data_IF_324244902803
#
_entry.id   IF_324244902803
#
_cell.length_a   1.000
_cell.length_b   1.000
_cell.length_c   1.000
_cell.angle_alpha   90.00
_cell.angle_beta   90.00
_cell.angle_gamma   90.00
#
_symmetry.space_group_name_H-M   'P 1'
#
loop_
_entity.id
_entity.type
_entity.pdbx_description
1 polymer ?
#
# COMPACT_ATOMS: atom_id res chain seq x y z
N UNK A 1 -4.78 6.75 9.13
CA UNK A 1 -3.89 7.28 7.62
C UNK A 1 -3.53 6.90 7.08
N UNK A 2 -2.99 7.47 5.41
CA UNK A 2 -2.63 6.75 4.41
C UNK A 2 -1.04 7.58 4.18
N UNK A 3 -0.38 6.08 4.10
CA UNK A 3 1.23 6.53 3.11
C UNK A 3 0.97 7.48 1.98
N UNK A 4 0.48 7.52 1.42
CA UNK A 4 0.46 8.73 -0.28
C UNK A 4 0.59 10.37 0.67
N UNK A 5 0.20 10.42 1.47
CA UNK A 5 0.48 11.91 2.15
C UNK A 5 2.28 12.51 2.25
N UNK A 6 3.19 11.37 2.41
CA UNK A 6 4.44 11.66 2.35
C UNK A 6 4.88 11.51 0.98
N UNK A 7 3.89 11.56 -0.12
CA UNK A 7 3.88 12.03 -1.56
C UNK A 7 3.25 13.07 -2.28
N UNK A 8 2.34 13.84 -1.27
CA UNK A 8 1.58 14.19 -1.35
C UNK A 8 1.60 15.82 -1.18
N UNK A 9 1.71 16.97 -2.31
CA UNK A 9 1.98 18.21 -2.19
C UNK A 9 1.05 19.01 -1.65
N UNK A 10 0.84 19.62 -0.27
CA UNK A 10 0.41 20.40 0.38
C UNK A 10 0.77 21.96 0.73
N UNK A 11 0.34 23.02 1.53
CA UNK A 11 0.70 24.18 1.97
C UNK A 11 -0.06 24.58 3.17
N UNK A 12 0.42 25.38 4.33
CA UNK A 12 0.31 25.35 5.31
C UNK A 12 -1.54 25.91 5.66
N UNK A 13 -0.91 27.09 4.65
CA UNK A 13 -2.43 27.99 4.53
C UNK A 13 -3.36 27.42 4.03
N UNK A 14 -3.30 26.39 3.41
CA UNK A 14 -4.25 25.66 2.83
C UNK A 14 -5.31 24.18 3.21
N UNK A 15 -6.02 23.89 2.72
CA UNK A 15 -6.86 22.33 2.94
C UNK A 15 -6.54 21.38 1.75
N UNK A 16 -6.13 21.95 0.72
CA UNK A 16 -5.79 21.09 -0.75
C UNK A 16 -4.86 20.83 -0.30
N UNK A 17 -5.02 19.22 -0.26
CA UNK A 17 -3.47 18.05 -1.03
C UNK A 17 -3.74 17.95 -2.10
N UNK A 18 -2.96 17.88 -2.92
CA UNK A 18 -2.23 17.27 -4.29
C UNK A 18 -1.85 16.18 -4.40
N UNK A 19 -2.51 14.98 -4.92
CA UNK A 19 -1.63 14.10 -4.54
C UNK A 19 -1.32 13.30 -6.14
N UNK A 20 -0.12 13.29 -6.46
CA UNK A 20 0.24 13.06 -7.80
C UNK A 20 -0.41 11.47 -7.99
N UNK A 21 -0.43 11.39 -9.23
CA UNK A 21 -0.89 9.54 -10.24
C UNK A 21 0.18 9.71 -11.42
N UNK A 22 1.04 10.38 -11.78
CA UNK A 22 1.80 10.01 -12.78
C UNK A 22 2.94 8.66 -12.06
N UNK A 23 3.46 8.32 -13.46
CA UNK A 23 4.99 7.59 -12.56
C UNK A 23 5.93 8.02 -12.80
N UNK A 24 6.46 7.38 -11.64
CA UNK A 24 8.24 7.57 -11.28
C UNK A 24 7.90 8.86 -10.45
N UNK A 25 7.18 9.67 -10.37
CA UNK A 25 7.36 10.88 -9.56
C UNK A 25 7.51 11.03 -8.11
N UNK A 26 6.72 9.81 -7.50
CA UNK A 26 7.17 9.50 -6.19
C UNK A 26 8.16 8.63 -5.87
N UNK A 27 9.65 9.12 -6.49
CA UNK A 27 10.65 8.45 -5.87
C UNK A 27 11.96 9.55 -5.64
N UNK A 28 11.12 10.48 -5.78
CA UNK A 28 12.83 11.51 -6.09
C UNK A 28 12.47 12.11 -4.40
N UNK A 29 13.76 11.81 -3.73
CA UNK A 29 14.08 11.82 -2.12
C UNK A 29 14.07 13.30 -2.07
N UNK A 30 14.10 13.32 -0.67
CA UNK A 30 13.99 15.10 -0.06
C UNK A 30 15.56 15.09 0.69
N UNK A 31 16.18 16.33 0.05
CA UNK A 31 17.32 16.59 0.65
C UNK A 31 18.17 18.06 0.73
N UNK A 32 17.61 18.79 1.26
CA UNK A 32 17.75 20.18 1.61
C UNK A 32 19.12 20.84 0.95
N UNK A 33 20.14 20.31 1.67
CA UNK A 33 21.31 20.98 1.11
C UNK A 33 21.79 20.19 -0.31
N UNK A 34 21.17 18.96 -1.16
CA UNK A 34 21.78 18.80 -2.33
C UNK A 34 20.85 18.27 -3.37
N UNK A 35 19.66 19.56 -3.01
CA UNK A 35 18.31 19.67 -3.92
C UNK A 35 19.02 20.16 -5.58
N UNK A 36 18.46 19.33 -5.81
CA UNK A 36 18.86 19.99 -7.49
C UNK A 36 17.75 19.62 -8.70
N UNK A 37 16.62 19.56 -8.08
CA UNK A 37 15.18 19.91 -8.27
C UNK A 37 14.41 20.86 -7.86
N UNK A 38 13.54 21.55 -8.05
CA UNK A 38 12.32 21.85 -7.60
C UNK A 38 11.02 21.59 -8.54
N UNK A 39 9.55 21.91 -7.98
CA UNK A 39 8.43 21.95 -8.99
C UNK A 39 7.92 23.33 -8.87
N UNK A 40 7.77 23.14 -10.51
CA UNK A 40 6.42 24.55 -11.00
C UNK A 40 5.82 23.85 -11.74
N UNK A 41 4.62 25.08 -11.60
CA UNK A 41 3.91 25.07 -12.70
C UNK A 41 3.86 24.96 -13.98
N UNK A 42 3.89 24.65 -15.22
CA UNK A 42 3.95 24.87 -16.62
C UNK A 42 3.17 26.14 -16.92
N UNK A 43 3.80 26.97 -17.98
CA UNK A 43 3.34 28.41 -18.32
C UNK A 43 2.14 28.04 -19.49
N UNK A 44 2.73 27.13 -19.84
CA UNK A 44 2.00 26.80 -21.26
C UNK A 44 1.48 26.10 -20.88
N UNK A 45 -0.36 25.79 -21.53
CA UNK A 45 -1.14 25.26 -21.90
C UNK A 45 -1.07 23.80 -22.26
N UNK A 46 -1.35 22.74 -21.87
CA UNK A 46 -0.85 21.20 -21.94
C UNK A 46 -2.54 20.76 -21.83
N UNK A 47 -2.42 19.28 -22.21
CA UNK A 47 -3.38 18.36 -22.24
C UNK A 47 -3.67 18.21 -20.71
N UNK A 48 -2.63 18.07 -19.68
CA UNK A 48 -2.76 18.01 -18.21
C UNK A 48 -2.59 18.90 -17.45
N UNK A 49 -2.60 19.94 -18.15
CA UNK A 49 -2.43 21.44 -17.49
C UNK A 49 -3.45 22.67 -17.66
N UNK A 50 -3.82 23.57 -17.02
CA UNK A 50 -4.79 24.32 -17.81
C UNK A 50 -4.79 25.68 -16.77
N UNK A 51 -3.36 26.86 -17.45
CA UNK A 51 -3.11 27.44 -16.06
C UNK A 51 -4.10 28.33 -15.97
N UNK A 52 -5.34 28.72 -16.42
CA UNK A 52 -6.94 29.08 -15.70
C UNK A 52 -7.02 28.56 -14.57
N UNK A 53 -6.79 26.93 -14.54
CA UNK A 53 -7.05 26.91 -12.93
C UNK A 53 -6.14 26.86 -11.19
N UNK A 54 -5.23 27.53 -11.89
CA UNK A 54 -4.29 27.94 -10.53
C UNK A 54 -4.81 29.67 -10.39
N UNK A 55 -6.19 30.29 -11.16
CA UNK A 55 -6.59 31.16 -10.76
C UNK A 55 -8.28 31.50 -10.15
N UNK A 56 -8.15 29.88 -9.68
CA UNK A 56 -9.72 28.93 -9.22
C UNK A 56 -9.53 29.47 -7.77
N UNK A 57 -10.87 29.27 -7.05
CA UNK A 57 -10.30 28.40 -5.57
C UNK A 57 -10.88 27.16 -5.27
N UNK A 58 -10.83 27.00 -4.27
CA UNK A 58 -10.55 25.36 -3.50
C UNK A 58 -12.38 24.99 -4.51
N UNK A 59 -13.02 25.73 -4.25
CA UNK A 59 -14.22 25.54 -4.52
C UNK A 59 -14.64 24.91 -5.64
N UNK A 60 -14.02 25.54 -6.59
CA UNK A 60 -14.24 25.21 -7.76
C UNK A 60 -13.15 23.68 -8.29
N UNK A 61 -12.39 23.45 -7.41
CA UNK A 61 -10.98 22.41 -7.75
C UNK A 61 -12.16 21.24 -7.06
N UNK A 62 -13.04 21.34 -6.29
CA UNK A 62 -13.80 20.29 -5.49
C UNK A 62 -14.76 19.79 -6.48
N UNK A 63 -15.24 20.63 -7.62
CA UNK A 63 -15.99 20.21 -8.28
C UNK A 63 -15.56 19.87 -9.67
N UNK A 64 -14.34 19.76 -9.86
CA UNK A 64 -13.40 19.26 -11.40
C UNK A 64 -12.99 17.97 -10.78
N UNK A 65 -12.93 17.83 -9.49
CA UNK A 65 -11.62 16.28 -9.04
C UNK A 65 -11.34 15.53 -9.92
N UNK A 66 -12.62 14.93 -11.15
CA UNK A 66 -12.99 13.83 -11.91
C UNK A 66 -12.23 14.22 -13.11
N UNK A 67 -11.69 15.61 -13.62
CA UNK A 67 -11.19 16.16 -14.76
C UNK A 67 -9.47 15.94 -14.81
N UNK A 68 -8.90 16.28 -16.13
CA UNK A 68 -7.53 16.35 -15.81
C UNK A 68 -7.09 18.09 -16.28
N UNK A 69 -6.54 18.63 -15.16
CA UNK A 69 -6.15 19.48 -15.46
C UNK A 69 -5.07 20.54 -14.43
N UNK A 70 -4.22 19.41 -13.95
CA UNK A 70 -3.50 20.62 -12.66
C UNK A 70 -2.15 19.36 -13.29
N UNK A 71 -0.79 19.74 -13.56
CA UNK A 71 -0.04 18.94 -13.30
C UNK A 71 1.66 19.86 -12.95
N UNK A 72 2.53 19.21 -12.49
CA UNK A 72 3.56 20.05 -12.62
C UNK A 72 4.78 19.49 -12.81
N UNK A 73 5.97 20.67 -13.58
CA UNK A 73 7.39 20.19 -13.78
C UNK A 73 8.28 20.25 -12.84
N UNK A 74 8.83 18.99 -13.03
CA UNK A 74 10.01 18.92 -11.98
C UNK A 74 11.20 19.59 -13.01
N UNK A 75 11.97 21.04 -12.69
CA UNK A 75 13.24 21.49 -13.24
C UNK A 75 14.28 21.64 -12.43
N UNK A 76 15.24 21.29 -13.38
CA UNK A 76 16.60 21.15 -12.74
C UNK A 76 17.22 22.62 -11.96
N UNK A 77 17.72 22.58 -11.12
CA UNK A 77 17.73 23.82 -10.59
C UNK A 77 19.96 24.32 -11.09
N UNK A 78 20.27 23.66 -11.82
CA UNK A 78 21.61 23.12 -12.32
C UNK A 78 22.00 22.06 -13.00
N UNK A 79 22.48 21.94 -14.00
CA UNK A 79 23.10 20.91 -14.84
C UNK A 79 23.20 19.60 -13.64
N UNK A 80 22.36 18.49 -14.26
CA UNK A 80 22.14 17.58 -13.34
C UNK A 80 23.44 16.13 -14.16
N UNK A 81 24.44 15.67 -13.72
CA UNK A 81 25.13 14.83 -14.12
C UNK A 81 24.50 13.50 -14.95
N UNK A 82 25.02 12.76 -15.18
CA UNK A 82 24.57 10.97 -15.68
C UNK A 82 24.84 10.91 -14.50
N UNK A 83 24.07 9.63 -13.82
CA UNK A 83 24.09 8.61 -12.37
C UNK A 83 23.77 9.79 -11.02
N UNK A 84 23.87 10.80 -11.78
CA UNK A 84 23.47 11.89 -9.94
C UNK A 84 22.08 11.40 -9.79
N UNK A 85 21.85 11.37 -8.60
CA UNK A 85 20.84 11.14 -7.89
C UNK A 85 19.85 12.91 -8.10
N UNK A 86 18.49 12.20 -8.08
CA UNK A 86 17.62 13.67 -7.84
C UNK A 86 17.16 13.86 -6.89
N UNK A 87 17.32 14.87 -6.45
CA UNK A 87 17.11 15.69 -4.98
C UNK A 87 15.78 16.74 -5.09
N UNK A 88 14.82 16.21 -4.01
CA UNK A 88 14.23 18.12 -3.99
C UNK A 88 13.99 18.44 -2.32
N UNK A 89 14.28 19.64 -2.25
CA UNK A 89 13.45 20.10 -1.36
C UNK A 89 11.89 19.78 -0.85
N UNK A 90 11.85 19.14 0.28
CA UNK A 90 10.62 19.16 0.71
C UNK A 90 9.98 20.08 1.66
N UNK A 91 10.94 21.22 1.59
CA UNK A 91 10.31 22.45 2.99
C UNK A 91 10.95 22.10 4.13
N UNK A 92 11.18 23.55 5.08
CA UNK A 92 11.26 23.35 5.79
C UNK A 92 10.24 22.84 7.07
N UNK A 93 9.17 22.96 7.31
CA UNK A 93 8.15 22.50 8.03
C UNK A 93 8.33 20.63 7.89
N UNK A 94 8.68 20.53 6.49
CA UNK A 94 8.63 18.63 6.68
C UNK A 94 10.26 18.11 7.23
N UNK A 95 11.38 18.99 6.94
CA UNK A 95 12.83 18.69 7.74
C UNK A 95 12.48 19.10 9.19
N UNK A 96 12.01 19.75 9.75
CA UNK A 96 11.50 20.05 10.95
C UNK A 96 10.74 18.38 11.77
N UNK A 97 9.68 18.35 11.09
CA UNK A 97 8.83 17.64 11.51
C UNK A 97 9.37 16.00 11.57
N UNK A 98 9.91 15.80 10.43
CA UNK A 98 11.33 14.66 9.90
C UNK A 98 12.01 14.47 11.28
N UNK A 99 12.71 15.36 11.42
CA UNK A 99 13.64 15.46 12.63
C UNK A 99 13.19 15.34 14.12
N UNK A 100 12.13 16.03 14.21
CA UNK A 100 11.08 15.71 15.73
C UNK A 100 11.06 14.32 15.34
N UNK A 101 10.38 13.65 14.65
CA UNK A 101 9.49 12.13 14.61
C UNK A 101 11.27 11.43 14.61
N UNK A 102 12.27 11.62 14.10
CA UNK A 102 13.34 10.80 14.49
C UNK A 102 13.97 10.88 15.89
N UNK A 103 13.55 12.33 16.42
CA UNK A 103 14.57 12.54 17.95
C UNK A 103 12.96 11.63 18.95
N UNK A 104 11.81 11.21 18.78
CA UNK A 104 10.90 10.74 19.43
C UNK A 104 10.69 9.64 19.57
N UNK A 105 10.96 9.03 18.11
CA UNK A 105 10.42 7.74 17.07
C UNK A 105 11.33 6.87 18.76
N UNK A 106 10.48 5.92 18.84
CA UNK A 106 10.46 4.89 19.71
C UNK A 106 9.75 3.58 18.79
N UNK A 107 10.20 2.75 18.83
CA UNK A 107 9.83 1.22 18.10
C UNK A 107 8.95 0.79 19.17
N UNK A 108 7.49 0.79 18.85
CA UNK A 108 6.38 -0.02 18.99
C UNK A 108 7.33 -1.07 20.24
N UNK A 109 6.84 -1.54 21.25
CA UNK A 109 7.07 -2.47 22.23
C UNK A 109 7.35 -4.01 21.41
N UNK A 110 6.48 -4.15 20.67
CA UNK A 110 5.97 -5.38 19.73
C UNK A 110 6.55 -5.00 18.28
N UNK A 111 7.19 -4.16 18.03
CA UNK A 111 7.82 -4.17 16.52
C UNK A 111 9.65 -4.92 16.62
N UNK A 112 10.40 -4.92 17.56
CA UNK A 112 11.11 -6.22 17.22
C UNK A 112 10.71 -7.28 17.00
N UNK A 113 10.07 -7.85 15.96
CA UNK A 113 9.75 -9.62 15.47
C UNK A 113 8.33 -9.56 15.39
N UNK A 114 7.18 -9.05 15.70
CA UNK A 114 6.38 -9.07 15.44
C UNK A 114 5.69 -9.16 14.02
N UNK A 115 6.39 -8.49 13.38
CA UNK A 115 6.02 -8.58 11.73
C UNK A 115 6.66 -9.35 11.03
N UNK A 116 6.39 -10.40 10.11
CA UNK A 116 6.48 -11.43 9.52
C UNK A 116 5.66 -11.18 8.20
N UNK A 117 6.42 -10.91 6.93
CA UNK A 117 5.92 -10.84 6.21
C UNK A 117 5.64 -12.18 5.21
N UNK A 118 4.31 -12.00 4.83
CA UNK A 118 3.93 -13.81 4.34
C UNK A 118 4.99 -14.24 3.26
N UNK A 119 5.65 -13.27 2.60
CA UNK A 119 6.42 -13.98 1.75
C UNK A 119 7.88 -15.07 2.51
N UNK A 120 8.34 -14.16 3.89
CA UNK A 120 8.96 -14.76 4.58
C UNK A 120 8.79 -16.22 5.35
N UNK A 121 7.39 -16.80 5.22
CA UNK A 121 7.07 -17.91 5.92
C UNK A 121 7.56 -18.97 4.91
N UNK A 122 8.52 -20.06 5.48
CA UNK A 122 8.92 -21.68 4.81
C UNK A 122 8.50 -22.40 5.31
N UNK A 123 7.86 -23.10 5.05
CA UNK A 123 7.19 -24.42 5.66
C UNK A 123 5.52 -24.37 5.52
N UNK A 124 5.08 -25.75 5.84
CA UNK A 124 3.89 -26.38 5.68
C UNK A 124 2.82 -25.23 6.01
N UNK A 125 1.38 -25.45 6.07
CA UNK A 125 0.73 -24.53 6.46
C UNK A 125 0.47 -25.46 7.75
N UNK A 126 0.37 -24.51 8.88
CA UNK A 126 0.13 -24.77 10.32
C UNK A 126 -1.55 -25.52 10.48
N UNK A 127 -1.70 -26.66 10.90
CA UNK A 127 -2.98 -27.37 11.26
C UNK A 127 -3.22 -26.49 12.30
N UNK A 128 -4.75 -26.90 12.77
CA UNK A 128 -5.44 -25.83 13.95
C UNK A 128 -4.63 -26.36 15.19
N UNK A 129 -4.42 -27.68 15.10
CA UNK A 129 -3.47 -27.78 16.56
C UNK A 129 -2.10 -27.55 16.47
N UNK A 130 -1.54 -27.50 15.64
CA UNK A 130 -0.24 -27.13 14.95
C UNK A 130 0.11 -25.22 15.23
N UNK A 131 -1.06 -24.98 15.35
CA UNK A 131 -1.39 -23.03 15.23
C UNK A 131 -1.38 -23.01 16.66
N UNK A 132 -2.55 -23.81 17.79
CA UNK A 132 -2.79 -23.76 19.03
C UNK A 132 -1.36 -23.43 19.95
N UNK A 133 -0.56 -24.45 19.36
CA UNK A 133 0.64 -24.98 20.03
C UNK A 133 1.58 -23.70 19.48
N UNK A 134 1.67 -23.35 18.65
CA UNK A 134 2.95 -22.61 17.90
C UNK A 134 1.80 -21.48 16.77
N UNK A 135 1.28 -20.43 17.31
CA UNK A 135 0.76 -19.64 16.48
C UNK A 135 1.59 -19.36 15.77
N UNK A 136 0.54 -18.60 14.35
CA UNK A 136 0.98 -17.70 13.18
C UNK A 136 1.65 -16.25 14.05
N UNK A 137 2.55 -15.62 13.91
CA UNK A 137 2.75 -14.11 13.74
C UNK A 137 1.06 -13.42 13.38
N UNK A 138 0.69 -12.73 14.83
CA UNK A 138 -0.21 -12.10 14.54
C UNK A 138 -0.49 -11.22 13.06
N UNK A 139 0.06 -11.03 12.11
CA UNK A 139 -0.04 -9.91 11.21
C UNK A 139 -0.04 -11.27 9.51
N UNK A 140 0.01 -12.27 9.94
CA UNK A 140 -0.56 -13.44 9.13
C UNK A 140 -2.06 -13.81 9.63
N UNK A 141 -2.80 -14.38 8.47
CA UNK A 141 -3.81 -15.16 8.02
C UNK A 141 -3.75 -15.81 7.27
N UNK A 142 -4.76 -17.07 7.10
CA UNK A 142 -5.20 -18.02 6.06
C UNK A 142 -6.37 -17.79 5.55
N UNK A 143 -6.32 -17.46 4.00
CA UNK A 143 -7.67 -17.77 3.04
C UNK A 143 -7.87 -19.22 2.73
N UNK A 144 -8.59 -19.24 2.04
CA UNK A 144 -8.93 -20.18 1.36
C UNK A 144 -9.68 -19.61 -0.31
N UNK A 145 -9.69 -20.25 -1.17
CA UNK A 145 -10.58 -20.52 -2.61
C UNK A 145 -12.09 -21.25 -2.19
N UNK A 146 -12.82 -20.56 -2.33
CA UNK A 146 -14.33 -21.51 -1.95
C UNK A 146 -14.11 -21.69 -3.40
N UNK A 147 -13.82 -23.09 -3.92
CA UNK A 147 -14.16 -23.61 -4.99
C UNK A 147 -14.35 -25.60 -4.71
N UNK A 148 -15.00 -26.15 -4.76
CA UNK A 148 -15.43 -27.03 -4.13
C UNK A 148 -16.83 -27.80 -4.57
N UNK A 149 -16.44 -28.97 -4.70
CA UNK A 149 -17.87 -30.02 -4.90
C UNK A 149 -18.11 -30.95 -3.97
N UNK A 150 -19.28 -31.14 -4.18
CA UNK A 150 -20.12 -32.30 -3.41
C UNK A 150 -19.55 -33.75 -3.37
N UNK A 151 -18.56 -34.76 -3.00
CA UNK A 151 -18.08 -35.35 -3.57
C UNK A 151 -19.10 -36.98 -2.77
N UNK A 152 -20.22 -37.04 -2.67
CA UNK A 152 -21.52 -37.74 -2.75
C UNK A 152 -21.51 -38.81 -1.31
N UNK A 153 -20.20 -38.81 0.00
CA UNK A 153 -20.38 -39.16 0.80
C UNK A 153 -21.34 -38.03 1.68
N UNK A 154 -21.25 -36.93 1.64
CA UNK A 154 -21.31 -35.82 2.45
C UNK A 154 -20.24 -35.11 2.43
N UNK A 155 -19.47 -34.82 1.92
CA UNK A 155 -18.29 -34.25 1.97
C UNK A 155 -18.02 -33.35 0.82
N UNK A 156 -17.15 -32.47 1.21
CA UNK A 156 -16.60 -31.72 -0.30
C UNK A 156 -15.35 -32.05 -0.37
N UNK A 157 -15.03 -32.12 -1.74
CA UNK A 157 -13.86 -32.02 -2.56
C UNK A 157 -12.81 -31.08 -3.21
N UNK A 158 -11.80 -30.16 -3.06
CA UNK A 158 -11.18 -29.31 -3.77
C UNK A 158 -11.21 -29.37 -5.04
N UNK A 159 -11.62 -28.44 -6.32
CA UNK A 159 -11.30 -28.04 -7.42
C UNK A 159 -10.91 -26.56 -7.80
N UNK A 160 -9.51 -27.17 -8.23
CA UNK A 160 -8.87 -26.27 -8.83
C UNK A 160 -9.72 -25.34 -9.73
N UNK A 161 -9.33 -24.26 -9.71
CA UNK A 161 -10.15 -23.30 -10.74
C UNK A 161 -9.81 -23.35 -12.33
N UNK A 162 -10.72 -23.67 -13.26
CA UNK A 162 -10.36 -23.76 -14.43
C UNK A 162 -9.44 -22.85 -14.83
N UNK A 163 -9.69 -21.40 -14.60
CA UNK A 163 -9.46 -20.25 -15.45
C UNK A 163 -8.42 -19.25 -14.38
N UNK A 164 -7.13 -19.83 -14.54
CA UNK A 164 -6.59 -18.11 -14.11
C UNK A 164 -6.29 -16.70 -15.01
N UNK A 165 -7.59 -16.73 -16.01
CA UNK A 165 -7.67 -15.55 -16.57
C UNK A 165 -9.07 -14.83 -16.93
N UNK A 166 -9.76 -14.17 -16.01
CA UNK A 166 -10.17 -13.04 -16.45
C UNK A 166 -10.87 -12.26 -15.23
N UNK A 167 -11.47 -12.93 -14.60
CA UNK A 167 -12.08 -12.65 -13.30
C UNK A 167 -11.68 -12.65 -12.24
N UNK A 168 -10.82 -13.20 -12.03
CA UNK A 168 -9.56 -13.20 -10.81
C UNK A 168 -10.17 -14.58 -10.17
N UNK A 169 -9.17 -15.13 -8.91
CA UNK A 169 -9.97 -15.93 -7.98
C UNK A 169 -10.93 -15.38 -7.60
N UNK A 170 -12.31 -15.99 -7.17
CA UNK A 170 -13.65 -15.61 -6.21
C UNK A 170 -12.99 -15.48 -5.25
N UNK A 171 -13.64 -14.53 -4.51
CA UNK A 171 -13.67 -13.84 -2.78
C UNK A 171 -12.87 -14.67 -2.65
N UNK A 172 -11.61 -14.37 -1.75
CA UNK A 172 -11.11 -15.59 -0.99
C UNK A 172 -11.78 -15.52 0.62
N UNK A 173 -11.66 -16.91 1.09
CA UNK A 173 -12.98 -16.49 2.28
C UNK A 173 -12.08 -17.32 3.43
N UNK A 174 -12.26 -16.56 4.54
CA UNK A 174 -11.20 -17.53 6.06
C UNK A 174 -11.29 -18.87 6.08
N UNK A 175 -10.14 -19.60 6.20
CA UNK A 175 -10.39 -20.96 6.66
C UNK A 175 -8.97 -21.57 7.32
N UNK A 176 -9.65 -22.26 8.52
CA UNK A 176 -8.83 -23.11 9.47
C UNK A 176 -7.99 -24.39 8.35
N UNK A 177 -6.63 -24.79 9.04
CA UNK A 177 -6.81 -25.62 8.12
C UNK A 177 -6.65 -26.88 9.14
N UNK A 178 -7.66 -28.27 8.80
CA UNK A 178 -7.80 -28.87 10.37
C UNK A 178 -6.80 -30.45 9.92
N UNK A 179 -6.39 -30.95 8.97
CA UNK A 179 -5.57 -31.43 8.47
C UNK A 179 -4.51 -31.38 7.47
N UNK A 180 -3.01 -31.62 7.35
CA UNK A 180 -2.23 -31.97 6.44
C UNK A 180 -2.24 -33.73 6.07
N UNK A 181 -2.36 -33.53 5.14
CA UNK A 181 -2.11 -35.48 4.25
C UNK A 181 -0.94 -35.36 3.28
N UNK A 182 0.24 -35.59 3.82
CA UNK A 182 1.31 -36.16 2.71
C UNK A 182 1.35 -37.37 2.11
N UNK A 183 0.95 -36.96 0.73
CA UNK A 183 0.92 -38.76 0.00
C UNK A 183 2.53 -38.90 -0.17
N UNK A 184 2.42 -40.28 -0.66
CA UNK A 184 3.62 -41.56 -1.13
C UNK A 184 4.44 -40.51 -1.93
N UNK A 185 4.43 -39.75 -2.96
CA UNK A 185 5.27 -38.82 -3.32
C UNK A 185 5.87 -37.69 -2.99
N UNK A 186 5.44 -37.57 -1.64
CA UNK A 186 5.67 -36.21 -1.09
C UNK A 186 4.61 -35.32 -1.32
N UNK A 187 4.01 -35.36 -2.28
CA UNK A 187 2.92 -34.19 -2.43
C UNK A 187 1.70 -33.60 -1.31
N UNK A 188 1.73 -32.61 -0.71
CA UNK A 188 0.71 -32.19 0.33
C UNK A 188 -0.12 -31.81 -0.08
N UNK A 189 -1.18 -32.04 0.81
CA UNK A 189 -2.99 -31.94 0.86
C UNK A 189 -3.46 -31.66 1.69
N UNK A 190 -4.39 -30.87 2.14
CA UNK A 190 -5.01 -30.20 3.34
C UNK A 190 -6.42 -30.16 3.52
N UNK A 191 -6.80 -30.78 4.29
CA UNK A 191 -8.36 -30.72 4.84
C UNK A 191 -8.37 -29.08 5.18
N UNK A 192 -9.40 -28.44 5.08
CA UNK A 192 -9.87 -27.41 5.71
C UNK A 192 -11.46 -27.03 5.85
N UNK A 193 -11.94 -26.24 6.83
CA UNK A 193 -12.83 -25.69 7.35
C UNK A 193 -12.65 -24.31 6.69
N UNK A 194 -14.11 -24.16 6.52
CA UNK A 194 -15.01 -22.78 6.10
C UNK A 194 -15.54 -21.93 7.41
N UNK A 195 -15.23 -21.24 8.00
CA UNK A 195 -16.16 -21.56 9.18
C UNK A 195 -17.37 -20.65 8.98
N UNK A 196 -17.80 -19.66 7.99
CA UNK A 196 -18.82 -18.93 7.45
C UNK A 196 -20.05 -19.76 7.11
N UNK A 197 -19.58 -20.83 6.22
CA UNK A 197 -20.55 -21.84 6.00
C UNK A 197 -20.17 -23.09 6.45
N UNK A 198 -19.67 -23.39 7.81
CA UNK A 198 -19.65 -24.84 8.33
C UNK A 198 -18.94 -25.53 7.27
N UNK A 199 -18.41 -25.58 6.25
CA UNK A 199 -17.69 -26.52 4.97
C UNK A 199 -16.68 -27.29 5.08
N UNK A 200 -16.42 -28.34 5.08
CA UNK A 200 -15.10 -29.05 5.42
C UNK A 200 -14.93 -29.82 3.91
N UNK A 201 -13.96 -29.09 3.15
CA UNK A 201 -13.54 -29.51 1.94
C UNK A 201 -11.63 -30.39 2.17
N UNK A 202 -11.70 -31.34 1.52
CA UNK A 202 -10.39 -32.32 1.77
C UNK A 202 -10.14 -31.90 0.00
N UNK A 203 -8.72 -32.25 0.07
CA UNK A 203 -7.27 -32.37 -1.00
C UNK A 203 -7.16 -30.86 -1.52
N UNK A 204 -7.37 -30.11 -0.76
CA UNK A 204 -6.68 -28.85 -1.14
C UNK A 204 -5.54 -28.51 -1.25
N UNK A 205 -4.82 -28.33 -2.55
CA UNK A 205 -3.41 -27.99 -2.41
C UNK A 205 -3.05 -26.41 -2.07
N UNK A 206 -1.88 -26.71 -2.27
CA UNK A 206 -1.11 -25.13 -1.93
C UNK A 206 -1.83 -24.14 -2.85
N UNK A 207 -1.79 -24.65 -3.84
CA UNK A 207 -2.82 -23.20 -5.01
C UNK A 207 -4.32 -22.74 -4.27
N UNK A 208 -5.02 -23.78 -3.47
CA UNK A 208 -6.31 -23.36 -2.85
C UNK A 208 -6.22 -22.29 -1.99
N UNK A 209 -5.08 -22.39 -1.17
CA UNK A 209 -4.59 -21.45 0.36
C UNK A 209 -3.68 -20.84 -0.33
N UNK A 210 -4.00 -19.45 0.73
CA UNK A 210 -2.84 -18.45 1.01
C UNK A 210 -2.63 -17.97 2.22
N UNK A 211 -1.33 -18.26 2.48
CA UNK A 211 -1.30 -17.54 3.70
C UNK A 211 -0.67 -15.42 3.44
N UNK A 212 -1.31 -14.84 3.78
CA UNK A 212 -1.43 -13.62 3.25
C UNK A 212 -1.28 -12.69 4.67
N UNK A 213 -0.69 -11.59 4.86
CA UNK A 213 -0.49 -10.46 5.53
C UNK A 213 -2.11 -9.60 6.21
N UNK A 214 -2.47 -9.68 6.99
CA UNK A 214 -3.92 -8.92 7.85
C UNK A 214 -3.74 -7.50 7.35
N UNK A 215 -5.01 -7.32 6.75
CA UNK A 215 -5.06 -5.61 6.10
C UNK A 215 -4.62 -4.93 7.01
N UNK A 216 -3.78 -3.69 7.24
CA UNK A 216 -3.16 -2.41 7.93
C UNK A 216 -2.29 -3.64 8.82
N UNK A 217 -1.64 -4.61 8.45
CA UNK A 217 -0.47 -5.04 9.61
C UNK A 217 0.75 -4.49 8.82
N UNK A 218 1.11 -4.34 8.11
CA UNK A 218 2.72 -3.71 7.71
C UNK A 218 3.14 -2.67 8.73
N UNK A 219 4.41 -2.59 8.55
CA UNK A 219 5.04 -1.45 9.53
C UNK A 219 4.45 -0.15 8.94
N UNK A 220 4.26 0.03 8.01
CA UNK A 220 3.81 1.19 7.06
C UNK A 220 2.85 2.07 7.97
N UNK A 221 1.96 0.93 8.40
CA UNK A 221 0.66 1.29 8.59
C UNK A 221 0.58 1.65 9.95
N UNK A 222 1.33 1.36 10.89
CA UNK A 222 1.36 1.46 12.50
C UNK A 222 1.64 3.19 12.65
N UNK A 223 0.86 3.42 13.56
CA UNK A 223 0.57 5.00 13.89
C UNK A 223 1.34 5.75 13.80
N UNK A 224 2.62 4.83 14.60
CA UNK A 224 3.81 6.19 14.86
C UNK A 224 4.49 6.07 13.77
N UNK A 225 4.14 5.99 12.23
CA UNK A 225 5.30 5.62 11.53
C UNK A 225 4.39 7.19 10.69
N UNK A 226 5.91 7.65 10.16
CA UNK A 226 5.95 9.46 9.59
C UNK A 226 5.06 9.51 8.58
N UNK A 227 4.23 10.63 8.80
CA UNK A 227 3.33 11.42 7.54
C UNK A 227 3.40 12.82 7.75
N UNK A 228 4.40 12.90 6.48
CA UNK A 228 4.25 14.77 6.34
C UNK A 228 3.78 14.76 4.75
N UNK A 229 3.00 15.82 4.32
CA UNK A 229 3.29 16.12 3.18
C UNK A 229 4.23 17.25 2.59
N UNK A 230 4.35 17.20 1.37
CA UNK A 230 5.60 17.63 0.95
C UNK A 230 4.93 19.55 0.58
N UNK A 231 5.93 20.31 1.12
CA UNK A 231 5.59 21.79 1.19
C UNK A 231 5.89 22.42 0.26
N UNK A 232 4.34 22.92 -0.48
CA UNK A 232 4.97 23.63 -1.90
C UNK A 232 5.04 24.93 -1.60
N UNK A 233 6.11 25.67 -1.61
CA UNK A 233 6.42 27.25 -1.72
C UNK A 233 5.84 28.37 -2.26
N UNK A 234 5.60 29.46 -1.20
CA UNK A 234 4.76 30.45 -1.22
C UNK A 234 4.70 31.08 -2.49
N UNK A 235 5.57 31.33 -3.44
CA UNK A 235 6.20 31.62 -4.73
C UNK A 235 4.98 30.68 -5.72
N UNK A 236 4.98 29.47 -5.49
CA UNK A 236 4.57 28.26 -6.19
C UNK A 236 3.43 27.86 -5.62
N UNK A 237 2.60 28.22 -4.54
CA UNK A 237 1.32 27.90 -4.26
C UNK A 237 0.01 28.90 -4.71
N UNK A 238 -0.71 28.69 -5.41
CA UNK A 238 -1.50 29.84 -5.54
C UNK A 238 -2.35 30.50 -4.40
N UNK A 239 -2.30 31.56 -4.30
CA UNK A 239 -3.50 32.62 -3.15
C UNK A 239 -4.61 31.98 -3.48
N UNK A 240 -5.24 32.08 -4.30
CA UNK A 240 -6.56 31.45 -4.62
C UNK A 240 -6.74 30.35 -3.56
N UNK A 241 -5.76 29.53 -3.45
CA UNK A 241 -6.11 28.09 -2.83
C UNK A 241 -5.96 28.21 -1.36
N UNK A 242 -5.74 29.54 -0.56
CA UNK A 242 -5.40 29.28 0.55
C UNK A 242 -6.68 29.42 1.35
N UNK A 243 -6.48 28.99 2.58
CA UNK A 243 -8.00 29.13 3.02
C UNK A 243 -7.45 30.49 3.80
N UNK A 244 -8.74 31.52 3.64
CA UNK A 244 -8.92 32.77 4.30
C UNK A 244 -9.62 32.73 5.21
#
# INVERSE_FOLDING_TARGET
>A
EDLIINYSFGHPNSTLLLTPYGAMVNYINHHRKKANVKVQWPARELVAHKPKWLSKDIDYLKNVHDKIGLSFDYVALRDIKKGEEIFMDYGDEWEDAWNNHVMDWLPPQASEGAYVHSSQWKGYLKTEAERLAEPYPENLLTLCIPSYKADGYGGYKFMAPLNNKKDGPGPYVFCDVKERVVGDSGDVTYVVHLPDTDIVVSGVDDSGILLTDTVRSADWHLQSSFRHEIIVPDDVFPQSWRNR
#
